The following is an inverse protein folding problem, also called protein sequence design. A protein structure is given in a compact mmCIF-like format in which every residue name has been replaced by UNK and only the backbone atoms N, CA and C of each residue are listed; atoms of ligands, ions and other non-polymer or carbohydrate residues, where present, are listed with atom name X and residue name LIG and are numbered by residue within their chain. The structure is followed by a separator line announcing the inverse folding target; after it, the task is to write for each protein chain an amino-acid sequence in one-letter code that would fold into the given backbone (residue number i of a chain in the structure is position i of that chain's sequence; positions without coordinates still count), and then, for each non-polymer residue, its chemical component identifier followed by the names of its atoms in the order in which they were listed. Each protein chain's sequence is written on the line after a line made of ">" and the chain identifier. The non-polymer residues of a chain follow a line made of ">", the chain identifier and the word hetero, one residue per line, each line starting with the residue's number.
data_IF_052845600203
#
_entry.id   IF_052845600203
#
_cell.length_a   1.000
_cell.length_b   1.000
_cell.length_c   1.000
_cell.angle_alpha   90.00
_cell.angle_beta   90.00
_cell.angle_gamma   90.00
#
_symmetry.space_group_name_H-M   'P 1'
#
loop_
_entity.id
_entity.type
_entity.pdbx_description
1 polymer ?
#
# COMPACT_ATOMS: atom_id res chain seq x y z
N UNK A 1 13.25 2.96 5.99
CA UNK A 1 13.94 1.61 5.68
C UNK A 1 15.70 1.64 6.08
N UNK A 2 16.26 3.01 5.47
CA UNK A 2 17.63 2.88 5.73
C UNK A 2 18.02 2.81 7.39
N UNK A 3 17.08 3.52 8.36
CA UNK A 3 17.51 3.68 9.65
C UNK A 3 17.42 1.95 10.18
N UNK A 4 16.31 0.94 9.47
CA UNK A 4 16.00 0.14 10.19
C UNK A 4 16.69 -1.44 9.70
N UNK A 5 17.36 -0.97 8.28
CA UNK A 5 18.03 -2.28 7.84
C UNK A 5 19.63 -1.56 7.36
N UNK A 6 20.00 -0.01 7.87
CA UNK A 6 21.49 0.29 7.02
C UNK A 6 21.44 0.77 5.85
N UNK A 7 21.03 0.37 4.84
CA UNK A 7 20.75 0.49 3.74
C UNK A 7 19.70 1.20 2.82
N UNK A 8 19.95 1.89 1.61
CA UNK A 8 18.40 1.69 0.85
C UNK A 8 17.72 0.71 -0.06
N UNK A 9 16.16 0.86 -0.03
CA UNK A 9 15.82 -0.20 -0.38
C UNK A 9 16.21 -0.07 -2.36
N UNK A 10 16.42 -1.44 -2.71
CA UNK A 10 16.80 -1.04 -4.47
C UNK A 10 15.19 -0.98 -5.08
N UNK A 11 14.44 -2.03 -4.26
CA UNK A 11 13.03 -2.17 -4.94
C UNK A 11 11.33 -1.46 -4.13
N UNK A 12 10.46 -0.79 -4.14
CA UNK A 12 9.60 -0.63 -3.99
C UNK A 12 8.01 -0.52 -4.62
N UNK A 13 7.32 -1.45 -4.00
CA UNK A 13 6.10 -1.00 -4.31
C UNK A 13 5.02 -0.37 -3.40
N UNK A 14 4.56 0.62 -4.36
CA UNK A 14 3.62 1.32 -3.82
C UNK A 14 2.18 1.18 -3.97
N UNK A 15 1.32 1.61 -3.02
CA UNK A 15 -0.36 0.93 -3.60
C UNK A 15 -0.66 2.37 -3.30
N UNK A 16 -1.30 2.78 -5.01
CA UNK A 16 -2.05 3.98 -5.27
C UNK A 16 -3.45 3.51 -5.33
N UNK A 17 -3.70 4.68 -4.45
CA UNK A 17 -5.80 4.79 -4.59
C UNK A 17 -6.04 6.22 -5.37
N UNK A 18 -7.41 5.56 -5.95
CA UNK A 18 -7.88 7.00 -7.08
C UNK A 18 -8.48 7.59 -5.98
N UNK A 19 -8.77 7.62 -5.00
CA UNK A 19 -9.66 8.60 -3.67
C UNK A 19 -8.37 9.44 -3.67
N UNK A 20 -7.51 8.71 -2.96
CA UNK A 20 -6.41 9.59 -2.53
C UNK A 20 -5.61 10.50 -3.34
N UNK A 21 -5.29 10.19 -5.12
CA UNK A 21 -4.67 11.21 -6.11
C UNK A 21 -5.77 12.33 -6.25
N UNK A 22 -7.02 11.97 -6.32
CA UNK A 22 -8.01 12.90 -6.25
C UNK A 22 -7.90 13.52 -5.42
N UNK A 23 -7.89 13.50 -3.83
CA UNK A 23 -7.86 14.39 -2.27
C UNK A 23 -6.61 14.89 -2.55
N UNK A 24 -5.39 14.77 -2.76
CA UNK A 24 -3.51 15.12 -2.53
C UNK A 24 -3.44 15.58 -3.74
N UNK A 25 -3.95 15.60 -4.67
CA UNK A 25 -3.39 15.86 -6.25
C UNK A 25 -2.32 15.15 -6.66
N UNK A 26 -2.13 14.02 -6.16
CA UNK A 26 -1.41 12.94 -6.83
C UNK A 26 0.14 12.62 -6.14
N UNK A 27 -0.07 13.11 -4.73
CA UNK A 27 1.43 12.99 -3.65
C UNK A 27 1.97 11.37 -3.86
N UNK A 28 1.51 10.25 -4.00
CA UNK A 28 1.52 8.85 -4.13
C UNK A 28 1.97 8.78 -5.23
N UNK A 29 2.05 9.38 -6.61
CA UNK A 29 2.96 9.38 -7.73
C UNK A 29 4.08 10.31 -7.79
N UNK A 30 3.78 11.38 -7.36
CA UNK A 30 5.09 11.94 -7.01
C UNK A 30 6.25 11.64 -6.15
N UNK A 31 5.83 11.25 -5.29
CA UNK A 31 6.66 10.11 -4.23
C UNK A 31 7.23 9.26 -4.79
N UNK A 32 6.28 8.10 -6.12
CA UNK A 32 6.95 7.13 -7.28
C UNK A 32 7.88 7.55 -7.48
N UNK A 33 7.51 8.98 -8.54
CA UNK A 33 8.58 10.03 -9.39
C UNK A 33 9.75 9.92 -8.73
N UNK A 34 9.74 10.28 -8.02
CA UNK A 34 10.49 11.44 -6.60
C UNK A 34 11.85 10.05 -6.50
N UNK A 35 11.15 8.51 -6.04
CA UNK A 35 11.77 7.36 -5.71
C UNK A 35 13.09 6.77 -6.98
N UNK A 36 12.10 6.91 -8.10
CA UNK A 36 12.66 6.43 -9.97
C UNK A 36 13.63 7.70 -9.81
N UNK A 37 13.78 8.71 -9.57
CA UNK A 37 14.51 9.94 -9.25
C UNK A 37 14.48 10.60 -10.76
N UNK A 38 12.95 10.61 -11.32
CA UNK A 38 12.47 11.90 -11.89
C UNK A 38 11.67 12.61 -11.37
N UNK A 39 11.35 14.00 -12.18
CA UNK A 39 10.33 15.36 -11.53
C UNK A 39 9.36 15.25 -12.19
N UNK A 40 8.19 15.83 -12.28
CA UNK A 40 7.22 16.17 -13.23
C UNK A 40 7.30 17.56 -13.76
N UNK A 41 7.45 18.11 -15.25
CA UNK A 41 7.09 19.16 -15.88
C UNK A 41 5.95 19.99 -15.57
N UNK A 42 5.53 20.85 -15.09
CA UNK A 42 4.59 21.26 -14.73
C UNK A 42 4.24 22.64 -16.23
N UNK A 43 3.01 22.56 -17.01
CA UNK A 43 2.65 23.47 -17.64
C UNK A 43 1.95 24.51 -16.62
N UNK A 44 2.59 26.30 -16.27
CA UNK A 44 2.20 26.74 -15.62
C UNK A 44 1.00 28.03 -15.79
N UNK A 45 0.30 27.39 -17.29
CA UNK A 45 -0.69 28.03 -18.05
C UNK A 45 -1.68 27.33 -17.22
N UNK A 46 -1.73 26.14 -17.27
CA UNK A 46 -3.27 24.94 -16.82
C UNK A 46 -2.53 24.79 -15.55
N UNK A 47 -1.55 24.71 -15.66
CA UNK A 47 -1.18 23.76 -13.91
C UNK A 47 -1.53 22.24 -13.91
N UNK A 48 -1.16 22.21 -15.40
CA UNK A 48 -1.09 20.68 -15.57
C UNK A 48 0.31 19.86 -15.59
N UNK A 49 0.36 18.81 -15.29
CA UNK A 49 2.07 18.28 -16.06
C UNK A 49 1.78 17.81 -17.20
N UNK A 50 2.77 17.91 -18.05
CA UNK A 50 2.67 17.95 -19.11
C UNK A 50 3.85 16.89 -19.65
N UNK A 51 5.11 16.18 -18.91
CA UNK A 51 5.93 15.81 -18.96
C UNK A 51 6.82 15.10 -18.11
N UNK A 52 8.04 14.96 -17.74
CA UNK A 52 8.80 14.58 -16.56
C UNK A 52 10.01 15.28 -17.10
N UNK A 53 11.35 15.28 -15.97
CA UNK A 53 12.42 14.97 -16.11
C UNK A 53 13.23 13.75 -15.54
N UNK A 54 14.30 13.82 -16.04
CA UNK A 54 15.28 12.66 -15.35
C UNK A 54 16.31 13.37 -14.92
N UNK A 55 16.23 13.17 -13.61
CA UNK A 55 17.31 13.95 -12.75
C UNK A 55 18.67 13.23 -12.63
N UNK A 56 20.17 13.21 -12.69
CA UNK A 56 21.20 12.81 -12.15
C UNK A 56 21.20 11.97 -10.59
N UNK A 57 22.09 10.35 -10.63
CA UNK A 57 21.83 10.28 -9.10
C UNK A 57 22.44 11.08 -8.62
N UNK A 58 23.74 12.15 -8.81
CA UNK A 58 24.46 12.86 -8.30
C UNK A 58 23.55 14.07 -7.80
N UNK A 59 22.24 14.38 -8.58
CA UNK A 59 21.27 15.53 -7.98
C UNK A 59 20.60 15.28 -7.09
N UNK A 60 19.86 14.13 -6.74
CA UNK A 60 19.57 13.59 -5.76
C UNK A 60 19.68 12.95 -4.73
N UNK A 61 21.27 12.27 -4.99
CA UNK A 61 22.21 11.90 -3.98
C UNK A 61 21.97 10.75 -3.14
N UNK A 62 21.30 9.73 -4.13
CA UNK A 62 21.15 8.46 -3.94
C UNK A 62 21.50 7.26 -5.06
N UNK A 63 20.74 5.90 -5.40
CA UNK A 63 20.28 5.43 -6.49
C UNK A 63 19.63 5.46 -6.82
N UNK A 64 18.53 5.34 -7.94
CA UNK A 64 17.66 5.01 -8.21
C UNK A 64 17.06 4.13 -7.58
N UNK A 65 15.72 4.29 -7.09
CA UNK A 65 14.34 2.95 -6.83
C UNK A 65 13.99 2.15 -7.88
N UNK A 66 13.77 0.93 -8.04
CA UNK A 66 13.10 0.37 -8.80
C UNK A 66 11.67 0.56 -8.29
N UNK A 67 10.94 1.19 -8.78
CA UNK A 67 9.07 1.15 -8.29
C UNK A 67 8.51 0.77 -9.39
N UNK A 68 7.65 -0.20 -8.52
CA UNK A 68 6.17 -0.83 -8.72
C UNK A 68 5.23 0.01 -8.45
N UNK A 69 3.60 0.52 -8.84
CA UNK A 69 2.65 1.07 -8.47
C UNK A 69 1.66 -0.42 -8.17
N UNK A 70 1.37 -0.76 -7.64
CA UNK A 70 0.08 -1.38 -7.38
C UNK A 70 -1.28 -0.20 -7.34
N UNK A 71 -2.10 0.00 -8.33
CA UNK A 71 -3.27 0.82 -8.26
C UNK A 71 -4.59 0.12 -8.24
N UNK A 72 -5.57 0.87 -7.46
CA UNK A 72 -7.10 0.27 -7.48
C UNK A 72 -7.68 0.70 -8.86
N UNK A 73 -8.58 0.02 -8.95
CA UNK A 73 -9.48 0.02 -10.08
C UNK A 73 -9.91 1.51 -10.21
N UNK A 74 -10.24 1.99 -9.00
CA UNK A 74 -11.02 3.80 -9.29
C UNK A 74 -9.77 5.07 -9.87
N UNK A 75 -8.26 4.43 -9.47
CA UNK A 75 -7.21 5.10 -10.58
C UNK A 75 -6.86 4.77 -11.47
N UNK A 76 -7.44 3.43 -11.90
CA UNK A 76 -7.08 2.89 -13.64
C UNK A 76 -7.59 3.65 -14.12
N UNK A 77 -9.44 3.89 -13.93
CA UNK A 77 -10.37 4.73 -14.62
C UNK A 77 -9.90 5.98 -14.67
N UNK A 78 -9.73 6.20 -13.67
CA UNK A 78 -9.94 8.40 -13.65
C UNK A 78 -8.44 8.92 -14.17
N UNK A 79 -7.48 8.04 -14.42
CA UNK A 79 -6.09 8.63 -14.27
C UNK A 79 -5.16 7.72 -15.15
N UNK A 80 -5.59 7.66 -16.28
CA UNK A 80 -5.14 7.29 -17.69
C UNK A 80 -3.78 7.86 -18.12
N UNK A 81 -3.83 8.95 -17.95
CA UNK A 81 -2.78 10.19 -18.41
C UNK A 81 -1.39 9.84 -17.01
N UNK A 82 -2.03 9.99 -15.94
CA UNK A 82 -0.65 9.52 -14.79
C UNK A 82 -0.06 8.09 -15.28
N UNK A 83 -1.38 7.22 -15.69
CA UNK A 83 -0.91 5.67 -15.71
C UNK A 83 0.48 6.21 -17.14
N UNK A 84 0.02 6.26 -18.20
CA UNK A 84 1.17 7.11 -19.27
C UNK A 84 1.93 8.25 -18.51
N UNK A 85 2.12 8.82 -18.01
CA UNK A 85 3.51 9.09 -17.63
C UNK A 85 4.21 8.78 -16.72
N UNK A 86 3.84 7.78 -15.69
CA UNK A 86 4.56 6.93 -14.83
C UNK A 86 5.37 5.58 -15.78
N UNK A 87 4.43 5.24 -16.82
CA UNK A 87 5.37 4.03 -17.72
C UNK A 87 6.25 4.70 -18.73
N UNK A 88 6.15 5.73 -19.00
CA UNK A 88 7.06 6.53 -19.93
C UNK A 88 8.03 6.72 -19.26
N UNK A 89 8.41 7.39 -18.10
CA UNK A 89 9.07 7.50 -17.05
C UNK A 89 10.02 6.12 -17.05
N UNK A 90 8.98 5.08 -16.40
CA UNK A 90 10.01 3.86 -16.48
C UNK A 90 10.66 3.77 -17.15
N UNK A 91 9.81 3.52 -18.37
CA UNK A 91 10.99 3.23 -19.78
C UNK A 91 12.43 3.89 -19.93
N UNK A 92 11.62 5.40 -19.86
CA UNK A 92 12.95 6.37 -19.95
C UNK A 92 13.95 5.95 -19.11
N UNK A 93 13.78 5.91 -17.58
CA UNK A 93 14.81 5.32 -16.74
C UNK A 93 15.65 4.15 -17.00
N UNK A 94 14.43 2.92 -17.15
CA UNK A 94 15.42 1.81 -17.84
C UNK A 94 15.89 2.10 -19.24
N UNK A 95 16.35 3.02 -19.78
CA UNK A 95 16.96 3.07 -20.92
C UNK A 95 18.15 3.72 -21.14
N UNK A 96 18.48 3.82 -19.50
CA UNK A 96 19.94 5.05 -19.27
C UNK A 96 21.05 3.75 -18.91
N UNK A 97 21.98 4.32 -19.60
CA UNK A 97 23.39 3.42 -19.20
C UNK A 97 24.06 4.36 -17.91
N UNK A 98 23.32 3.68 -16.90
CA UNK A 98 24.02 3.82 -15.42
C UNK A 98 24.52 2.28 -15.45
N UNK A 99 25.31 2.62 -13.83
CA UNK A 99 25.73 0.96 -13.34
C UNK A 99 24.56 0.18 -12.49
N UNK A 100 24.74 -0.84 -12.74
CA UNK A 100 23.75 -1.63 -12.26
C UNK A 100 23.32 -1.57 -10.39
N UNK A 101 24.59 -0.73 -9.76
CA UNK A 101 24.05 -0.27 -8.38
C UNK A 101 23.97 1.01 -7.99
N UNK A 102 23.72 2.06 -9.50
CA UNK A 102 23.17 3.39 -9.69
C UNK A 102 21.72 2.98 -9.79
N UNK A 103 21.00 1.89 -11.08
CA UNK A 103 20.06 1.73 -11.19
C UNK A 103 19.62 0.11 -11.74
N UNK A 104 18.67 0.42 -10.54
CA UNK A 104 18.35 -1.25 -10.35
C UNK A 104 17.02 -1.91 -11.34
N UNK A 105 16.61 -0.90 -12.36
CA UNK A 105 15.36 -0.87 -13.40
C UNK A 105 16.61 -0.98 -14.46
N UNK A 106 17.40 -0.06 -14.90
CA UNK A 106 18.40 -0.96 -16.04
C UNK A 106 19.09 -1.95 -15.86
N UNK A 107 19.59 -2.11 -14.54
CA UNK A 107 20.25 -3.59 -15.00
C UNK A 107 19.29 -5.13 -14.85
N UNK A 108 17.76 -5.03 -14.59
CA UNK A 108 16.61 -5.52 -14.39
C UNK A 108 16.47 -5.54 -16.06
N UNK A 109 16.37 -4.82 -17.28
CA UNK A 109 15.96 -4.66 -18.27
C UNK A 109 16.86 -5.25 -18.80
N UNK A 110 18.15 -4.94 -18.87
CA UNK A 110 19.89 -5.64 -19.32
C UNK A 110 19.74 -7.27 -19.11
N UNK A 111 19.17 -7.73 -18.47
CA UNK A 111 19.41 -9.26 -17.56
C UNK A 111 17.91 -9.49 -18.46
N UNK A 112 17.01 -8.96 -19.03
CA UNK A 112 15.50 -9.81 -19.00
C UNK A 112 15.51 -9.41 -21.03
N UNK A 113 16.36 -8.47 -21.66
CA UNK A 113 16.15 -8.11 -22.44
C UNK A 113 14.50 -7.28 -23.29
N UNK A 114 13.63 -7.18 -21.80
CA UNK A 114 12.21 -7.13 -22.22
C UNK A 114 12.06 -5.67 -21.51
N UNK A 115 10.70 -5.13 -21.71
CA UNK A 115 10.19 -3.86 -21.34
C UNK A 115 9.94 -4.62 -19.64
N UNK A 116 10.08 -3.47 -19.30
CA UNK A 116 9.65 -3.81 -17.74
C UNK A 116 8.17 -3.05 -17.40
N UNK A 117 7.52 -4.13 -17.06
CA UNK A 117 6.35 -4.08 -16.31
C UNK A 117 6.51 -3.16 -15.26
N UNK A 118 5.72 -1.58 -14.23
CA UNK A 118 5.79 -1.27 -13.28
C UNK A 118 4.41 -0.88 -12.88
N UNK A 119 3.49 -1.14 -13.53
CA UNK A 119 2.22 -0.49 -13.55
C UNK A 119 1.14 -1.85 -13.34
N UNK A 120 0.49 -2.21 -11.98
CA UNK A 120 -0.50 -3.73 -12.18
C UNK A 120 -1.07 -3.21 -11.39
N UNK A 121 -3.08 -3.87 -11.67
CA UNK A 121 -3.76 -3.45 -10.45
C UNK A 121 -5.22 -4.84 -11.54
N UNK A 122 -6.04 -5.05 -10.82
CA UNK A 122 -7.44 -5.49 -11.18
C UNK A 122 -7.58 -5.11 -13.14
N UNK A 123 -7.88 -6.51 -13.69
CA UNK A 123 -8.95 -6.46 -14.96
C UNK A 123 -9.84 -5.48 -14.79
N UNK A 124 -9.91 -4.94 -16.47
CA UNK A 124 -10.53 -3.81 -16.88
C UNK A 124 -11.93 -3.72 -16.18
N UNK A 125 -12.94 -3.32 -15.44
CA UNK A 125 -14.19 -3.15 -14.85
C UNK A 125 -14.53 -4.03 -13.92
N UNK A 126 -12.82 -4.54 -13.08
CA UNK A 126 -13.51 -4.83 -11.84
C UNK A 126 -12.59 -3.87 -10.59
N UNK A 127 -12.97 -4.26 -9.37
CA UNK A 127 -13.17 -3.22 -8.47
C UNK A 127 -12.39 -4.14 -6.87
N UNK A 128 -12.09 -3.64 -6.14
CA UNK A 128 -11.44 -4.24 -4.93
C UNK A 128 -10.68 -5.79 -5.58
N UNK A 129 -10.53 -6.60 -4.00
CA UNK A 129 -9.39 -7.39 -3.72
C UNK A 129 -10.16 -9.10 -3.68
N UNK A 130 -11.70 -8.39 -2.71
CA UNK A 130 -12.48 -9.89 -2.98
C UNK A 130 -11.92 -10.39 -1.41
N UNK A 131 -10.74 -9.67 -0.88
CA UNK A 131 -10.08 -10.51 0.04
C UNK A 131 -10.88 -10.73 1.59
N UNK A 132 -11.44 -9.50 1.75
CA UNK A 132 -12.62 -9.42 3.23
C UNK A 132 -13.58 -10.23 3.11
N UNK A 133 -14.38 -10.69 1.93
CA UNK A 133 -15.59 -11.42 1.77
C UNK A 133 -15.11 -13.00 2.44
N UNK A 134 -13.88 -13.45 2.36
CA UNK A 134 -13.07 -14.93 2.08
C UNK A 134 -12.91 -14.93 3.78
N UNK A 135 -12.33 -13.37 3.96
CA UNK A 135 -11.82 -13.16 5.43
C UNK A 135 -13.00 -13.51 6.54
N UNK A 136 -14.09 -12.53 6.58
CA UNK A 136 -15.00 -12.34 6.85
C UNK A 136 -16.42 -13.80 7.10
N UNK A 137 -15.98 -14.00 6.27
CA UNK A 137 -16.82 -15.65 6.12
C UNK A 137 -16.11 -16.59 6.51
N UNK A 138 -15.01 -16.79 6.70
CA UNK A 138 -13.92 -17.86 7.58
C UNK A 138 -13.59 -18.94 6.11
N UNK A 139 -13.81 -18.10 5.06
CA UNK A 139 -13.68 -19.09 3.59
C UNK A 139 -12.40 -19.42 3.45
N UNK A 140 -11.40 -19.53 4.03
CA UNK A 140 -10.09 -19.78 3.88
C UNK A 140 -9.29 -20.60 5.13
N UNK A 141 -8.55 -22.04 4.54
CA UNK A 141 -8.15 -23.19 5.37
C UNK A 141 -6.30 -22.47 6.05
N UNK A 142 -6.06 -21.61 5.05
CA UNK A 142 -4.44 -21.17 5.38
C UNK A 142 -4.23 -19.84 4.31
N UNK A 143 -3.35 -18.96 5.22
CA UNK A 143 -2.73 -18.13 4.15
C UNK A 143 -2.59 -17.64 2.90
N UNK A 144 -2.00 -18.98 2.81
CA UNK A 144 -1.52 -19.25 1.39
C UNK A 144 -2.32 -18.91 0.60
N UNK A 145 -3.94 -18.98 0.40
CA UNK A 145 -5.38 -19.28 -0.23
C UNK A 145 -5.30 -17.58 -0.45
N UNK A 146 -4.94 -16.55 0.67
CA UNK A 146 -5.78 -15.58 0.86
C UNK A 146 -4.41 -14.88 -0.03
N UNK A 147 -2.75 -14.71 0.06
CA UNK A 147 -2.02 -14.60 -1.08
C UNK A 147 -2.11 -15.12 -2.37
N UNK A 148 -2.83 -16.12 -2.57
CA UNK A 148 -2.72 -16.51 -4.26
C UNK A 148 -3.74 -15.57 -4.89
N UNK A 149 -5.18 -15.30 -3.64
CA UNK A 149 -6.40 -14.45 -4.41
C UNK A 149 -5.93 -12.90 -4.41
N UNK A 150 -5.24 -12.32 -3.73
CA UNK A 150 -4.59 -11.13 -4.22
C UNK A 150 -3.70 -11.24 -5.45
N UNK A 151 -2.77 -11.83 -5.56
CA UNK A 151 -1.91 -11.75 -6.96
C UNK A 151 -3.05 -11.92 -8.41
N UNK A 152 -3.72 -13.00 -8.13
CA UNK A 152 -5.20 -12.98 -9.16
C UNK A 152 -5.65 -11.84 -9.09
N UNK A 153 -6.42 -11.09 -8.17
CA UNK A 153 -6.39 -9.91 -8.01
C UNK A 153 -5.97 -8.86 -9.12
N UNK A 154 -4.80 -8.62 -8.75
CA UNK A 154 -3.63 -7.79 -9.50
C UNK A 154 -2.66 -8.20 -10.71
N UNK A 155 -3.18 -8.91 -11.63
CA UNK A 155 -2.73 -9.52 -12.30
C UNK A 155 -2.52 -9.48 -13.65
N UNK A 156 -3.34 -7.76 -13.93
CA UNK A 156 -3.02 -7.27 -15.20
C UNK A 156 -2.18 -6.25 -14.71
N UNK A 157 -1.48 -5.69 -16.16
CA UNK A 157 -0.19 -4.95 -16.32
C UNK A 157 -0.63 -3.48 -17.61
N UNK A 158 -0.59 -2.63 -16.65
CA UNK A 158 -1.00 -1.16 -17.57
C UNK A 158 0.06 -0.29 -17.74
N UNK A 159 -0.09 -0.01 -19.08
CA UNK A 159 0.84 0.93 -20.15
C UNK A 159 0.29 2.10 -20.45
N UNK A 160 1.14 3.19 -21.13
CA UNK A 160 1.20 4.34 -21.79
C UNK A 160 0.66 4.11 -22.85
N UNK A 161 0.27 2.93 -23.57
CA UNK A 161 -0.66 2.66 -24.44
C UNK A 161 -2.28 2.81 -23.98
N UNK A 162 -2.42 2.35 -23.11
CA UNK A 162 -3.76 2.52 -22.52
C UNK A 162 -4.61 0.74 -22.49
N UNK A 163 -3.35 -0.34 -22.84
CA UNK A 163 -3.69 -1.80 -23.19
C UNK A 163 -3.48 -1.74 -21.84
N UNK A 164 -4.22 -2.88 -21.39
CA UNK A 164 -4.35 -4.05 -20.02
C UNK A 164 -3.83 -5.09 -20.18
N UNK A 165 -2.84 -5.99 -19.75
CA UNK A 165 -2.24 -6.88 -20.71
C UNK A 165 -2.49 -7.83 -19.27
N UNK A 166 -2.85 -9.28 -19.39
CA UNK A 166 -2.80 -10.01 -18.28
C UNK A 166 -1.13 -9.93 -18.48
N UNK A 167 -0.74 -10.13 -17.12
CA UNK A 167 0.65 -10.22 -16.60
C UNK A 167 1.02 -10.51 -15.20
N UNK A 168 -0.16 -11.90 -14.97
CA UNK A 168 0.03 -12.77 -13.56
C UNK A 168 1.70 -12.65 -12.86
N UNK A 169 2.45 -13.74 -13.86
CA UNK A 169 3.74 -14.06 -13.62
C UNK A 169 4.72 -12.87 -13.22
N UNK A 170 4.35 -12.14 -14.21
CA UNK A 170 5.19 -10.66 -14.01
C UNK A 170 4.92 -10.15 -12.52
N UNK A 171 3.62 -9.69 -12.56
CA UNK A 171 3.25 -9.09 -11.05
C UNK A 171 3.45 -10.13 -10.10
N UNK A 172 3.91 -11.37 -10.10
CA UNK A 172 4.39 -12.21 -9.25
C UNK A 172 5.92 -11.92 -8.58
N UNK A 173 6.68 -11.43 -9.85
CA UNK A 173 7.71 -11.45 -10.06
C UNK A 173 8.47 -10.07 -8.97
N UNK A 174 6.97 -9.04 -9.21
CA UNK A 174 7.31 -8.00 -8.61
C UNK A 174 7.56 -8.10 -6.97
N UNK A 175 6.48 -8.85 -6.85
CA UNK A 175 5.98 -8.84 -5.38
C UNK A 175 6.97 -9.49 -4.83
N UNK A 176 7.72 -10.79 -5.21
CA UNK A 176 8.60 -11.50 -4.97
C UNK A 176 10.20 -10.35 -4.65
N UNK A 177 10.06 -9.49 -5.72
CA UNK A 177 11.54 -9.20 -5.66
C UNK A 177 11.64 -7.37 -4.78
N UNK A 178 10.66 -7.36 -4.40
CA UNK A 178 9.98 -5.99 -3.18
C UNK A 178 11.13 -5.96 -1.73
N UNK A 179 11.61 -5.00 -2.17
CA UNK A 179 11.87 -4.64 -0.22
C UNK A 179 11.19 -4.36 0.73
N UNK A 180 10.50 -3.07 -0.16
CA UNK A 180 9.34 -2.67 0.65
C UNK A 180 8.25 -2.31 -0.02
N UNK A 181 7.32 -2.44 0.98
CA UNK A 181 5.91 -1.89 0.87
C UNK A 181 5.16 -0.60 1.33
N UNK A 182 4.35 0.07 0.37
CA UNK A 182 4.67 1.34 1.26
C UNK A 182 3.11 1.97 0.91
N UNK A 183 1.53 2.04 2.02
CA UNK A 183 0.69 2.65 1.58
C UNK A 183 0.85 3.78 2.30
N UNK A 184 -0.04 4.76 1.44
CA UNK A 184 -0.42 6.32 2.48
C UNK A 184 -1.56 6.46 2.86
N UNK A 185 -1.55 6.84 4.16
CA UNK A 185 -3.01 7.35 4.53
C UNK A 185 -3.27 8.85 4.83
N UNK A 186 -3.91 9.62 3.83
CA UNK A 186 -4.74 10.57 3.63
C UNK A 186 -5.67 11.66 4.18
N UNK A 187 -6.57 10.38 4.75
CA UNK A 187 -7.99 10.69 5.59
C UNK A 187 -7.85 10.72 6.64
N UNK A 188 -8.13 11.94 7.22
CA UNK A 188 -7.80 12.56 8.77
C UNK A 188 -9.43 12.15 9.63
N UNK A 189 -9.19 11.94 10.70
CA UNK A 189 -9.64 10.97 11.21
C UNK A 189 -9.79 9.62 11.26
N UNK A 190 -9.08 8.98 10.30
CA UNK A 190 -8.83 7.14 10.06
C UNK A 190 -7.89 6.77 10.83
N UNK A 191 -7.69 5.57 10.60
CA UNK A 191 -6.25 4.52 10.82
C UNK A 191 -6.59 2.98 10.68
N UNK A 192 -5.80 2.66 10.73
CA UNK A 192 -5.76 1.29 9.71
C UNK A 192 -6.75 0.19 10.23
N UNK A 193 -7.41 0.38 11.57
CA UNK A 193 -8.38 -0.33 11.73
C UNK A 193 -9.89 0.16 11.85
N UNK A 194 -9.97 1.52 11.49
CA UNK A 194 -11.33 2.19 10.73
C UNK A 194 -11.91 1.58 9.40
N UNK A 195 -10.84 0.91 8.70
CA UNK A 195 -11.36 0.78 7.71
C UNK A 195 -10.66 -0.83 7.26
N UNK A 196 -11.88 -2.21 6.88
CA UNK A 196 -11.17 -3.56 6.15
C UNK A 196 -10.19 -3.29 5.15
N UNK A 197 -10.33 -1.85 3.93
CA UNK A 197 -9.48 -2.25 2.85
C UNK A 197 -8.09 -1.52 3.73
N UNK A 198 -7.42 -1.11 4.64
CA UNK A 198 -6.58 -1.17 5.04
C UNK A 198 -5.62 -2.68 4.95
N UNK A 199 -6.18 -3.17 6.17
CA UNK A 199 -5.88 -4.77 6.07
C UNK A 199 -5.76 -5.55 4.60
N UNK A 200 -6.88 -5.67 3.65
CA UNK A 200 -6.97 -6.02 2.46
C UNK A 200 -5.79 -5.73 1.40
N UNK A 201 -5.44 -4.33 1.00
CA UNK A 201 -4.12 -3.82 0.83
C UNK A 201 -3.15 -4.21 1.29
N UNK A 202 -3.12 -3.60 2.45
CA UNK A 202 -1.21 -3.85 2.99
C UNK A 202 -1.04 -5.26 4.06
N UNK A 203 -2.16 -5.99 3.76
CA UNK A 203 -1.87 -7.61 4.61
C UNK A 203 -2.28 -8.25 3.53
N UNK A 204 -2.85 -7.88 1.87
CA UNK A 204 -3.29 -9.21 0.80
C UNK A 204 -1.77 -9.29 0.27
N UNK A 205 -0.88 -7.79 0.18
CA UNK A 205 0.22 -7.65 -0.21
C UNK A 205 1.37 -8.54 0.71
N UNK A 206 1.07 -8.69 1.88
CA UNK A 206 2.03 -9.54 2.47
C UNK A 206 1.95 -10.94 2.46
N UNK A 207 0.82 -11.33 2.79
CA UNK A 207 0.09 -12.52 2.44
C UNK A 207 0.67 -12.95 0.67
N UNK A 208 0.54 -12.32 -0.22
CA UNK A 208 1.18 -12.80 -1.32
C UNK A 208 2.77 -12.77 -1.42
N UNK A 209 3.55 -11.79 -0.77
CA UNK A 209 4.89 -11.57 -0.41
C UNK A 209 5.21 -13.19 0.17
N UNK A 210 4.40 -13.32 1.01
CA UNK A 210 4.83 -14.76 1.94
C UNK A 210 4.93 -15.67 1.29
N UNK A 211 3.67 -16.04 0.72
CA UNK A 211 3.57 -16.69 -0.12
C UNK A 211 4.39 -17.78 -1.40
N UNK A 212 5.40 -15.94 -1.95
CA UNK A 212 6.17 -16.47 -2.69
C UNK A 212 7.31 -16.55 -2.11
N UNK A 213 7.81 -16.82 -0.90
CA UNK A 213 8.84 -16.43 -0.08
C UNK A 213 9.31 -15.83 0.02
N UNK A 214 8.62 -14.43 0.37
CA UNK A 214 9.18 -12.91 0.46
C UNK A 214 8.87 -12.40 1.67
N UNK A 215 9.74 -11.58 2.33
CA UNK A 215 9.07 -11.16 3.68
C UNK A 215 9.69 -9.12 3.67
N UNK A 216 8.98 -8.72 2.89
CA UNK A 216 9.55 -7.09 2.61
C UNK A 216 8.93 -6.51 3.65
N UNK A 217 9.97 -5.18 4.25
CA UNK A 217 9.18 -4.32 5.51
C UNK A 217 8.11 -3.57 4.64
N UNK A 218 6.85 -3.64 5.67
CA UNK A 218 5.84 -2.91 4.93
C UNK A 218 5.36 -1.30 6.26
N UNK A 219 5.64 -0.48 5.00
CA UNK A 219 5.66 0.95 5.58
C UNK A 219 4.12 1.42 5.62
N UNK A 220 3.40 2.14 6.54
CA UNK A 220 2.33 2.84 6.70
C UNK A 220 2.98 4.58 6.90
N UNK A 221 2.27 5.27 5.60
CA UNK A 221 2.87 6.73 5.78
C UNK A 221 1.25 7.58 6.47
N UNK A 222 1.23 8.12 7.16
CA UNK A 222 0.19 9.17 8.05
C UNK A 222 0.75 10.42 7.38
N UNK A 223 0.12 10.24 6.20
CA UNK A 223 0.14 12.16 5.65
C UNK A 223 -1.21 13.09 5.70
N UNK A 224 -1.93 12.71 7.20
CA UNK A 224 -3.46 13.06 7.03
C UNK A 224 -3.38 14.64 7.09
N UNK A 225 -2.43 15.04 7.33
CA UNK A 225 -2.05 16.42 8.01
C UNK A 225 -0.44 17.36 7.04
N UNK A 226 -1.58 17.74 6.05
CA UNK A 226 -0.69 18.50 4.98
C UNK A 226 0.33 19.06 5.44
N UNK A 227 -0.01 19.97 6.47
CA UNK A 227 0.89 21.46 7.29
C UNK A 227 1.69 20.63 7.80
N UNK A 228 2.30 19.44 8.00
CA UNK A 228 3.26 18.75 9.00
C UNK A 228 3.75 17.47 8.14
N UNK A 229 5.40 17.14 8.19
CA UNK A 229 5.93 16.39 7.45
C UNK A 229 5.19 14.90 7.86
N UNK A 230 4.89 13.99 6.77
CA UNK A 230 4.53 12.73 7.06
C UNK A 230 5.17 12.13 7.60
N UNK A 231 4.30 10.93 8.67
CA UNK A 231 5.12 10.00 9.50
C UNK A 231 5.00 8.89 9.21
N UNK A 232 5.94 8.40 8.45
CA UNK A 232 6.38 6.79 8.74
C UNK A 232 6.54 5.71 9.57
N UNK A 233 6.29 4.76 9.40
CA UNK A 233 5.83 3.90 10.42
C UNK A 233 5.83 2.09 9.99
N UNK A 234 6.72 1.32 10.42
CA UNK A 234 6.22 0.31 10.08
C UNK A 234 4.45 -0.11 10.47
N UNK A 235 4.05 -1.04 9.93
CA UNK A 235 2.70 -1.46 9.65
C UNK A 235 2.32 -2.21 11.58
N UNK A 236 3.44 -3.01 11.85
CA UNK A 236 3.65 -2.96 13.37
C UNK A 236 3.77 -1.98 14.58
N UNK A 237 4.43 -0.87 14.43
CA UNK A 237 4.11 0.49 14.89
C UNK A 237 2.87 1.24 15.04
N UNK A 238 2.47 1.34 13.73
CA UNK A 238 1.22 1.94 13.79
C UNK A 238 0.35 1.24 14.27
N UNK A 239 -0.04 -0.38 14.29
CA UNK A 239 -0.89 -1.33 14.98
C UNK A 239 -0.80 -0.79 16.35
N UNK A 240 0.31 -0.81 16.51
CA UNK A 240 0.66 -0.73 18.22
C UNK A 240 0.17 0.93 19.14
N UNK A 241 0.11 1.59 18.28
CA UNK A 241 -0.18 3.12 18.05
C UNK A 241 -1.22 3.42 18.14
N UNK A 242 -2.22 2.66 17.26
CA UNK A 242 -3.50 2.69 17.39
C UNK A 242 -4.45 1.66 18.24
N UNK A 243 -4.06 1.05 18.55
CA UNK A 243 -4.23 -0.03 19.43
C UNK A 243 -4.22 0.53 20.87
N UNK A 244 -3.31 1.34 20.92
CA UNK A 244 -3.17 1.75 22.74
C UNK A 244 -2.97 3.43 22.68
N UNK A 245 -3.19 4.03 21.41
CA UNK A 245 -3.92 5.56 21.10
C UNK A 245 -5.29 5.57 20.81
N UNK A 246 -6.15 4.66 20.26
CA UNK A 246 -7.38 4.65 20.31
C UNK A 246 -8.24 3.04 20.56
N UNK A 247 -7.98 2.21 20.26
CA UNK A 247 -8.76 0.70 20.58
C UNK A 247 -8.97 0.63 21.39
N UNK A 248 -8.46 0.75 22.72
CA UNK A 248 -7.82 -0.07 24.23
C UNK A 248 -8.10 0.96 24.54
N UNK A 249 -8.66 2.44 24.56
CA UNK A 249 -8.19 4.08 25.15
C UNK A 249 -10.06 3.87 25.67
N UNK A 250 -10.07 4.00 26.78
CA UNK A 250 -11.81 3.87 28.15
C UNK A 250 -12.11 5.13 27.82
N UNK A 251 -11.55 6.67 27.32
CA UNK A 251 -12.27 7.48 26.70
C UNK A 251 -12.85 7.29 25.96
N UNK A 252 -12.24 6.97 24.46
CA UNK A 252 -12.87 6.29 22.81
C UNK A 252 -13.94 5.19 23.48
N UNK A 253 -13.93 4.72 23.99
CA UNK A 253 -14.94 3.33 24.30
C UNK A 253 -15.96 3.75 24.84
N UNK A 254 -15.61 4.70 26.05
CA UNK A 254 -16.84 5.23 26.51
C UNK A 254 -17.72 6.09 25.33
N UNK A 255 -16.72 6.97 24.56
CA UNK A 255 -17.51 7.87 23.67
C UNK A 255 -18.29 7.05 22.81
N UNK A 256 -18.03 5.96 22.75
CA UNK A 256 -18.85 4.95 21.49
C UNK A 256 -19.66 4.43 22.25
N UNK A 257 -19.89 3.99 23.07
CA UNK A 257 -21.09 3.60 23.94
C UNK A 257 -21.72 4.46 24.18
N UNK A 258 -21.72 5.42 24.21
CA UNK A 258 -23.05 6.50 24.49
C UNK A 258 -23.61 6.76 23.22
N UNK A 259 -23.55 6.43 21.83
CA UNK A 259 -24.01 5.93 20.55
C UNK A 259 -24.71 4.57 20.57
N UNK A 260 -24.74 4.19 21.60
CA UNK A 260 -25.49 2.60 21.45
C UNK A 260 -25.16 2.05 20.66
N UNK A 261 -26.00 0.99 19.66
CA UNK A 261 -25.93 -0.28 18.87
C UNK A 261 -24.77 0.66 17.79
N UNK A 262 -24.70 1.79 17.46
CA UNK A 262 -23.20 2.09 15.86
C UNK A 262 -22.12 2.38 16.78
N UNK A 263 -21.84 2.87 18.35
CA UNK A 263 -20.88 2.80 18.84
C UNK A 263 -20.69 1.03 18.78
N UNK A 264 -20.94 0.50 19.15
CA UNK A 264 -20.43 -0.92 19.45
C UNK A 264 -20.05 -1.76 18.23
N UNK A 265 -21.14 -0.71 17.03
CA UNK A 265 -20.43 -1.92 15.40
C UNK A 265 -19.03 -1.09 15.42
N UNK A 266 -18.94 0.20 14.94
CA UNK A 266 -17.49 0.66 15.42
C UNK A 266 -16.33 0.09 16.30
N UNK A 267 -16.63 -0.36 17.63
CA UNK A 267 -15.77 -1.13 18.56
C UNK A 267 -15.65 -2.98 17.37
N UNK A 268 -16.90 -3.31 17.17
CA UNK A 268 -16.79 -4.65 16.66
C UNK A 268 -15.74 -4.65 15.41
N UNK A 269 -16.05 -3.77 14.58
CA UNK A 269 -15.41 -3.39 13.39
C UNK A 269 -14.14 -3.37 13.55
N UNK A 270 -13.48 -2.87 14.46
CA UNK A 270 -12.05 -2.36 15.17
C UNK A 270 -11.65 -3.94 15.32
N UNK A 271 -12.05 -4.87 15.78
CA UNK A 271 -12.27 -6.12 16.29
C UNK A 271 -11.68 -6.61 14.74
N UNK A 272 -12.75 -6.95 14.22
CA UNK A 272 -12.69 -7.51 12.54
C UNK A 272 -11.72 -7.15 11.62
N UNK A 273 -11.30 -5.86 12.00
CA UNK A 273 -10.15 -5.34 11.11
C UNK A 273 -9.12 -5.77 11.41
N UNK A 274 -8.70 -5.76 13.13
CA UNK A 274 -7.30 -6.77 13.83
C UNK A 274 -7.42 -7.71 13.13
N UNK A 275 -8.47 -8.89 13.31
CA UNK A 275 -8.54 -10.16 12.91
C UNK A 275 -8.46 -10.50 11.30
N UNK A 276 -8.94 -9.23 10.31
CA UNK A 276 -8.07 -9.21 8.90
C UNK A 276 -6.75 -9.19 9.05
N UNK A 277 -6.09 -8.38 9.94
CA UNK A 277 -4.22 -8.28 10.08
C UNK A 277 -3.80 -9.66 10.43
N UNK A 278 -4.60 -10.44 11.13
CA UNK A 278 -4.14 -11.60 12.08
C UNK A 278 -4.08 -12.65 10.76
N UNK A 279 -5.06 -12.62 10.30
CA UNK A 279 -5.32 -13.62 9.10
C UNK A 279 -4.38 -13.57 7.57
N UNK A 280 -3.77 -11.96 7.42
CA UNK A 280 -2.94 -12.05 6.16
C UNK A 280 -1.70 -11.49 6.80
N UNK A 281 -1.16 -11.38 8.02
CA UNK A 281 0.05 -10.80 8.23
C UNK A 281 0.65 -11.61 9.83
N UNK A 282 1.84 -11.22 9.82
CA UNK A 282 2.11 -11.79 10.90
C UNK A 282 2.37 -10.63 12.10
N UNK A 283 2.22 -9.63 11.86
CA UNK A 283 2.19 -8.08 12.59
C UNK A 283 1.64 -7.88 13.87
N UNK A 284 0.65 -8.67 14.34
CA UNK A 284 -0.28 -8.82 15.04
C UNK A 284 -0.01 -9.56 16.06
N UNK A 285 0.16 -9.62 17.02
CA UNK A 285 0.52 -10.64 18.52
C UNK A 285 -1.12 -10.86 19.26
N UNK A 286 -0.94 -12.43 19.64
CA UNK A 286 -1.65 -12.58 20.83
C UNK A 286 -2.40 -11.63 21.86
N UNK A 287 -1.47 -11.02 22.55
CA UNK A 287 -1.57 -9.84 23.19
C UNK A 287 -2.53 -8.49 23.15
N UNK A 288 -1.87 -8.30 21.98
CA UNK A 288 -2.94 -7.36 21.20
C UNK A 288 -4.70 -7.40 21.08
N UNK A 289 -5.20 -8.88 20.81
CA UNK A 289 -6.31 -9.62 21.02
C UNK A 289 -6.79 -9.35 22.41
N UNK A 290 -5.50 -9.79 23.74
CA UNK A 290 -6.34 -9.97 25.28
C UNK A 290 -6.18 -8.26 25.64
N UNK A 291 -5.65 -7.69 24.90
CA UNK A 291 -5.73 -6.27 25.95
C UNK A 291 -6.65 -5.82 25.10
N UNK A 292 -7.22 -5.57 23.84
CA UNK A 292 -8.75 -5.42 23.16
C UNK A 292 -9.67 -5.63 24.00
N UNK A 293 -9.55 -7.10 24.00
CA UNK A 293 -10.72 -8.06 24.87
C UNK A 293 -11.03 -7.52 26.10
N UNK A 294 -9.78 -7.38 26.91
CA UNK A 294 -9.59 -6.53 28.27
C UNK A 294 -10.41 -5.28 28.34
N UNK A 295 -10.03 -4.49 27.02
CA UNK A 295 -10.40 -2.81 27.05
C UNK A 295 -11.99 -3.07 26.99
N UNK A 296 -12.53 -3.85 26.04
CA UNK A 296 -13.64 -3.52 25.62
C UNK A 296 -14.70 -5.10 26.30
N UNK A 297 -14.73 -6.59 25.59
CA UNK A 297 -16.08 -7.46 26.17
C UNK A 297 -15.58 -7.57 27.53
N UNK A 298 -14.28 -7.66 28.02
CA UNK A 298 -14.18 -8.48 29.26
C UNK A 298 -14.41 -7.22 30.24
N UNK A 299 -14.43 -6.04 30.26
CA UNK A 299 -15.11 -5.02 30.96
C UNK A 299 -16.78 -5.21 31.24
N UNK A 300 -16.88 -4.93 32.13
CA UNK A 300 -18.29 -4.70 33.05
C UNK A 300 -19.34 -4.39 32.31
N UNK A 301 -18.94 -3.39 31.11
CA UNK A 301 -19.59 -1.99 30.53
C UNK A 301 -19.91 -3.21 29.22
N UNK A 302 -19.01 -4.26 28.90
CA UNK A 302 -19.37 -5.15 27.47
C UNK A 302 -20.67 -5.89 28.03
N UNK A 303 -20.39 -6.44 29.55
CA UNK A 303 -21.46 -7.50 29.55
C UNK A 303 -22.77 -7.09 30.27
N UNK A 304 -22.75 -5.76 30.19
CA UNK A 304 -24.15 -5.34 30.37
C UNK A 304 -25.20 -5.18 29.02
N UNK A 305 -24.77 -5.01 28.17
CA UNK A 305 -25.42 -5.27 26.50
C UNK A 305 -25.34 -6.73 25.82
N UNK A 306 -25.11 -7.40 26.43
CA UNK A 306 -25.36 -8.59 25.82
C UNK A 306 -26.63 -9.71 26.16
#
# INVERSE_FOLDING_TARGET
>A
YMQDHGEAPRSVMLDLWGSASMRTGGDDLAQAMALLGVRPLWDHASSRVNGFEILPPAQFGRARIDVTLRISGLFRDVFPQQIALFDEAVQAVAALDETDDENPLAAKRRAKETIPLRIFGSAPGTFGLGLNDSIHALHFEERDQLGKAYLEANSHAYRASGAALPAASAFATQVKDTDAFVHVQDIEGQDILDSDAYAEHEGGFAAAANYLGNQPTLYHIDAKRGDRPAKIRTIREEMVRVLRGRATNPRWIKGQMRHGYRGATEIAETVRNLFSYAALTDVTESRDFDELYAATLGHEIGRAHV
#
